data_IF_940287029610
#
_entry.id   IF_940287029610
#
_cell.length_a   1.000
_cell.length_b   1.000
_cell.length_c   1.000
_cell.angle_alpha   90.00
_cell.angle_beta   90.00
_cell.angle_gamma   90.00
#
_symmetry.space_group_name_H-M   'P 1'
#
loop_
_entity.id
_entity.type
_entity.pdbx_description
1 polymer ?
#
# COMPACT_ATOMS: atom_id res chain seq x y z
N UNK A 1 12.91 -56.06 -35.44
CA UNK A 1 11.81 -55.64 -35.14
C UNK A 1 11.65 -54.38 -34.02
N UNK A 2 11.38 -52.85 -34.67
CA UNK A 2 11.21 -52.37 -34.09
C UNK A 2 10.59 -52.85 -32.06
N UNK A 3 10.67 -51.81 -31.18
CA UNK A 3 10.19 -51.72 -30.43
C UNK A 3 10.91 -49.55 -29.71
N UNK A 4 10.12 -48.84 -30.33
CA UNK A 4 10.15 -47.51 -29.69
C UNK A 4 8.89 -47.48 -29.21
N UNK A 5 8.92 -47.38 -27.61
CA UNK A 5 7.89 -46.45 -27.49
C UNK A 5 7.57 -47.70 -25.97
N UNK A 6 7.88 -46.79 -24.46
CA UNK A 6 6.84 -45.96 -24.58
C UNK A 6 7.64 -44.64 -23.14
N UNK A 7 8.47 -44.00 -24.13
CA UNK A 7 9.11 -42.66 -23.43
C UNK A 7 8.10 -41.64 -23.33
N UNK A 8 7.04 -41.84 -24.20
CA UNK A 8 5.83 -40.41 -24.42
C UNK A 8 5.16 -41.16 -23.45
N UNK A 9 4.98 -41.81 -22.81
CA UNK A 9 3.50 -41.95 -21.79
C UNK A 9 4.18 -41.43 -20.38
N UNK A 10 5.70 -41.73 -20.27
CA UNK A 10 6.25 -41.08 -18.73
C UNK A 10 6.18 -39.24 -18.78
N UNK A 11 5.97 -38.34 -19.60
CA UNK A 11 5.74 -36.70 -20.17
C UNK A 11 4.73 -36.52 -20.35
N UNK A 12 3.26 -37.18 -20.10
CA UNK A 12 2.27 -36.76 -20.05
C UNK A 12 1.54 -36.79 -19.25
N UNK A 13 2.19 -37.82 -18.17
CA UNK A 13 1.70 -37.66 -16.84
C UNK A 13 2.26 -36.25 -15.75
N UNK A 14 3.26 -35.55 -16.55
CA UNK A 14 3.58 -34.02 -15.78
C UNK A 14 2.39 -33.15 -16.58
N UNK A 15 2.42 -33.20 -17.43
CA UNK A 15 2.18 -32.29 -18.00
C UNK A 15 0.46 -31.58 -17.55
N UNK A 16 -0.37 -32.44 -16.36
CA UNK A 16 -1.03 -31.44 -15.66
C UNK A 16 -0.76 -30.96 -14.62
N UNK A 17 0.30 -30.16 -15.09
CA UNK A 17 0.35 -28.70 -14.36
C UNK A 17 -1.00 -27.66 -13.90
N UNK A 18 -1.16 -28.53 -12.74
CA UNK A 18 -2.31 -27.79 -12.32
C UNK A 18 -2.28 -26.17 -12.15
N UNK A 19 -3.25 -25.65 -13.32
CA UNK A 19 -3.05 -24.15 -13.14
C UNK A 19 -3.41 -23.64 -11.49
N UNK A 20 -2.50 -23.39 -10.99
CA UNK A 20 -2.58 -23.11 -8.95
C UNK A 20 -3.22 -21.80 -9.46
N UNK A 21 -5.08 -22.25 -8.94
CA UNK A 21 -5.68 -21.02 -8.80
C UNK A 21 -5.12 -20.23 -7.49
N UNK A 22 -4.55 -19.02 -7.54
CA UNK A 22 -4.28 -17.96 -6.71
C UNK A 22 -5.39 -17.01 -5.68
N UNK A 23 -6.47 -17.55 -6.22
CA UNK A 23 -7.82 -16.75 -5.89
C UNK A 23 -8.67 -17.76 -5.35
N UNK A 24 -9.09 -17.64 -3.77
CA UNK A 24 -10.16 -18.63 -3.15
C UNK A 24 -11.03 -18.56 -3.92
N UNK A 25 -12.21 -19.58 -3.92
CA UNK A 25 -13.60 -19.42 -3.84
C UNK A 25 -14.07 -18.44 -3.51
N UNK A 26 -14.86 -17.68 -4.68
CA UNK A 26 -14.99 -16.12 -3.90
C UNK A 26 -16.11 -15.83 -2.88
N UNK A 27 -17.14 -16.90 -2.52
CA UNK A 27 -18.08 -17.53 -1.57
C UNK A 27 -17.67 -17.39 -0.11
N UNK A 28 -15.72 -17.79 -0.44
CA UNK A 28 -15.33 -18.33 1.27
C UNK A 28 -14.59 -16.29 1.94
N UNK A 29 -14.68 -15.33 0.41
CA UNK A 29 -13.63 -14.53 0.73
C UNK A 29 -14.68 -12.89 0.48
N UNK A 30 -16.07 -13.37 0.59
CA UNK A 30 -16.86 -12.09 1.00
C UNK A 30 -16.82 -11.38 1.54
N UNK A 31 -16.97 -9.93 1.60
CA UNK A 31 -17.63 -9.18 0.15
C UNK A 31 -16.32 -8.74 -0.33
N UNK A 32 -15.24 -9.67 -0.48
CA UNK A 32 -13.89 -9.06 -0.75
C UNK A 32 -13.96 -10.39 -2.89
N UNK A 33 -12.93 -9.63 -3.83
CA UNK A 33 -13.16 -9.92 -4.86
C UNK A 33 -11.74 -10.31 -4.76
N UNK A 34 -11.29 -11.55 -5.56
CA UNK A 34 -9.65 -11.60 -5.47
C UNK A 34 -9.27 -11.32 -6.94
N UNK A 35 -8.49 -10.80 -7.89
CA UNK A 35 -7.70 -10.77 -9.00
C UNK A 35 -6.11 -11.27 -8.97
N UNK A 36 -6.04 -12.21 -9.24
CA UNK A 36 -5.02 -12.65 -10.18
C UNK A 36 -4.87 -13.00 -11.50
N UNK A 37 -3.89 -12.86 -12.03
CA UNK A 37 -3.23 -12.44 -13.72
C UNK A 37 -1.89 -11.80 -13.66
N UNK A 38 -2.24 -10.89 -14.67
CA UNK A 38 -0.54 -9.66 -14.19
C UNK A 38 -0.94 -8.68 -13.61
N UNK A 39 -1.40 -9.01 -12.00
CA UNK A 39 -1.35 -8.21 -10.60
C UNK A 39 -0.94 -9.46 -9.68
N UNK A 40 0.31 -8.84 -8.79
CA UNK A 40 0.40 -9.22 -7.40
C UNK A 40 -1.48 -9.73 -6.86
N UNK A 41 -1.28 -10.89 -6.51
CA UNK A 41 -2.37 -11.89 -5.69
C UNK A 41 -3.75 -10.43 -5.15
N UNK A 42 -4.11 -9.45 -5.58
CA UNK A 42 -5.24 -8.76 -4.88
C UNK A 42 -6.66 -8.92 -4.13
N UNK A 43 -6.04 -8.44 -3.12
CA UNK A 43 -8.25 -8.79 -2.43
C UNK A 43 -8.40 -7.24 -2.49
N UNK A 44 -9.49 -7.17 -3.09
CA UNK A 44 -10.22 -5.65 -3.20
C UNK A 44 -11.62 -6.50 -2.30
N UNK A 45 -11.54 -5.69 -1.40
CA UNK A 45 -12.69 -5.51 -0.52
C UNK A 45 -13.46 -4.54 -0.62
N UNK A 46 -15.11 -4.13 -0.88
CA UNK A 46 -15.69 -3.21 -1.35
C UNK A 46 -16.64 -3.25 0.13
N UNK A 47 -17.41 -2.02 0.53
CA UNK A 47 -18.69 -1.78 0.99
C UNK A 47 -18.47 -2.23 2.32
N UNK A 48 -17.39 -2.91 3.24
CA UNK A 48 -16.93 -3.08 4.53
C UNK A 48 -17.36 -2.23 5.23
N UNK A 49 -18.02 -2.78 6.35
CA UNK A 49 -18.57 -1.57 7.44
C UNK A 49 -18.20 -2.21 8.98
N UNK A 50 -17.61 -2.99 9.25
CA UNK A 50 -17.10 -3.49 10.21
C UNK A 50 -15.87 -4.39 10.57
N UNK A 51 -15.09 -4.60 11.86
CA UNK A 51 -13.60 -4.91 11.41
C UNK A 51 -13.75 -6.48 11.46
N UNK A 52 -14.84 -6.91 11.86
CA UNK A 52 -15.00 -8.86 12.27
C UNK A 52 -15.26 -9.18 11.19
N UNK A 53 -15.96 -8.93 10.19
CA UNK A 53 -16.20 -9.16 8.49
C UNK A 53 -14.59 -9.65 7.76
N UNK A 54 -13.82 -7.79 8.03
CA UNK A 54 -12.47 -8.48 7.11
C UNK A 54 -11.93 -9.69 7.87
N UNK A 55 -11.40 -9.46 9.34
CA UNK A 55 -10.86 -10.56 10.25
C UNK A 55 -11.17 -12.07 9.98
N UNK A 56 -12.57 -12.02 9.57
CA UNK A 56 -13.11 -13.38 8.91
C UNK A 56 -12.54 -13.54 7.48
N UNK A 57 -12.79 -12.68 6.74
CA UNK A 57 -12.30 -13.28 5.40
C UNK A 57 -10.55 -13.74 5.30
N UNK A 58 -9.61 -13.05 6.32
CA UNK A 58 -8.36 -13.38 6.19
C UNK A 58 -7.97 -14.91 6.70
N UNK A 59 -8.96 -14.67 7.87
CA UNK A 59 -9.02 -16.34 8.25
C UNK A 59 -9.54 -17.49 7.77
N UNK A 60 -10.29 -17.14 6.91
CA UNK A 60 -10.79 -18.13 6.06
C UNK A 60 -10.02 -18.59 4.80
N UNK A 61 -9.09 -17.27 4.66
CA UNK A 61 -8.30 -17.09 3.18
C UNK A 61 -6.73 -17.39 3.84
N UNK A 62 -6.62 -17.91 4.82
CA UNK A 62 -5.14 -18.79 4.99
C UNK A 62 -3.91 -19.43 4.53
N UNK A 63 -4.77 -19.82 3.57
CA UNK A 63 -3.84 -20.97 2.63
C UNK A 63 -3.82 -20.50 1.31
N UNK A 64 -4.20 -18.88 1.13
CA UNK A 64 -4.15 -18.51 -0.34
C UNK A 64 -3.17 -17.06 0.07
N UNK A 65 -2.48 -17.18 -1.01
CA UNK A 65 -1.36 -15.90 -1.42
C UNK A 65 -2.71 -14.37 -1.32
N UNK A 66 -1.79 -13.54 -0.83
CA UNK A 66 -2.08 -11.92 -0.59
C UNK A 66 -0.92 -11.17 -0.45
N UNK A 67 -1.16 -10.44 -1.88
CA UNK A 67 0.48 -9.75 -2.18
C UNK A 67 -0.52 -7.68 -1.59
N UNK A 68 -1.34 -7.59 -2.30
CA UNK A 68 -1.95 -6.31 -2.70
C UNK A 68 -3.58 -6.27 -1.46
N UNK A 69 -3.73 -5.48 -0.53
CA UNK A 69 -4.79 -5.35 -0.12
C UNK A 69 -5.80 -4.01 -0.45
N UNK A 70 -6.72 -4.30 -1.24
CA UNK A 70 -7.73 -2.84 -1.37
C UNK A 70 -8.82 -3.08 -0.75
N UNK A 71 -8.76 -1.65 0.16
CA UNK A 71 -10.67 -1.36 0.23
C UNK A 71 -10.45 -0.40 -0.25
N UNK A 72 -12.33 -0.07 -0.87
CA UNK A 72 -12.87 0.78 -1.34
C UNK A 72 -14.27 0.94 -0.94
N UNK A 73 -15.09 1.97 -0.83
CA UNK A 73 -16.47 2.48 0.13
C UNK A 73 -16.41 1.67 1.12
N UNK A 74 -14.88 1.65 2.11
CA UNK A 74 -15.72 0.98 3.15
C UNK A 74 -15.41 2.13 4.34
N UNK A 75 -16.23 1.47 5.58
CA UNK A 75 -15.64 1.93 7.04
C UNK A 75 -15.01 1.56 7.98
N UNK A 76 -13.54 1.40 8.17
CA UNK A 76 -13.34 0.40 9.09
C UNK A 76 -12.38 1.39 10.47
N UNK A 77 -11.97 0.28 11.44
CA UNK A 77 -11.34 0.87 12.23
C UNK A 77 -10.15 1.55 12.00
N UNK A 78 -8.84 0.34 11.21
CA UNK A 78 -8.00 0.45 11.05
C UNK A 78 -7.74 -0.81 10.23
N UNK A 79 -6.09 -0.62 9.36
CA UNK A 79 -6.44 -1.99 8.50
C UNK A 79 -4.93 -2.94 9.71
N UNK A 80 -5.41 -3.78 9.77
CA UNK A 80 -4.87 -4.42 11.03
C UNK A 80 -3.16 -4.75 10.50
N UNK A 81 -2.10 -4.55 11.13
CA UNK A 81 -1.03 -4.68 11.53
C UNK A 81 -0.37 -6.53 11.25
N UNK A 82 -0.86 -7.55 12.24
CA UNK A 82 -0.79 -8.78 12.02
C UNK A 82 -1.42 -9.57 10.80
N UNK A 83 -2.83 -8.63 10.21
CA UNK A 83 -2.83 -9.25 9.07
C UNK A 83 -1.97 -9.20 8.32
N UNK A 84 -1.29 -7.84 8.01
CA UNK A 84 -0.45 -7.65 7.04
C UNK A 84 0.74 -8.39 7.18
N UNK A 85 1.20 -8.17 8.08
CA UNK A 85 2.54 -9.40 8.40
C UNK A 85 2.37 -10.68 7.84
N UNK A 86 1.27 -11.31 8.65
CA UNK A 86 1.42 -12.49 8.12
C UNK A 86 1.02 -13.12 6.84
N UNK A 87 0.59 -12.31 5.91
CA UNK A 87 0.29 -12.15 4.35
C UNK A 87 1.18 -11.69 3.47
N UNK A 88 2.41 -10.78 4.39
CA UNK A 88 3.25 -10.44 3.43
C UNK A 88 2.81 -9.50 2.25
N UNK A 89 1.94 -8.66 2.89
CA UNK A 89 0.82 -7.41 2.12
C UNK A 89 2.02 -6.99 1.90
N UNK A 90 2.36 -6.17 0.36
CA UNK A 90 3.41 -5.67 -0.09
C UNK A 90 2.35 -4.33 -0.57
N UNK A 91 1.56 -4.12 -1.17
CA UNK A 91 0.88 -3.27 -1.32
C UNK A 91 -0.72 -2.90 -0.66
N UNK A 92 -0.47 -1.55 -0.08
CA UNK A 92 -1.46 -0.85 1.00
C UNK A 92 -2.28 -0.13 -0.20
N UNK A 93 -3.82 0.00 -0.61
CA UNK A 93 -4.52 0.74 -0.93
C UNK A 93 -6.15 1.03 -0.48
N UNK A 94 -6.25 2.18 0.14
CA UNK A 94 -7.29 2.47 0.88
C UNK A 94 -8.32 3.87 -0.49
N UNK A 95 -9.58 3.67 -1.08
CA UNK A 95 -10.41 4.29 -1.66
C UNK A 95 -11.58 4.76 -0.99
N UNK A 96 -11.91 5.85 -1.65
CA UNK A 96 -13.06 6.30 -0.92
C UNK A 96 -13.60 5.78 0.35
N UNK A 97 -12.87 5.98 1.10
CA UNK A 97 -12.94 4.97 2.73
C UNK A 97 -13.22 6.10 3.85
N UNK A 98 -13.26 5.47 4.75
CA UNK A 98 -13.02 6.62 6.54
C UNK A 98 -12.55 5.11 7.22
N UNK A 99 -11.43 5.43 8.02
CA UNK A 99 -10.73 5.36 9.06
C UNK A 99 -10.56 5.70 10.13
N UNK A 100 -10.82 4.49 11.22
CA UNK A 100 -10.19 5.67 12.45
C UNK A 100 -8.49 5.73 12.31
N UNK A 101 -7.95 4.95 12.03
CA UNK A 101 -6.23 5.00 12.19
C UNK A 101 -5.86 4.51 10.61
N UNK A 102 -4.87 4.49 9.76
CA UNK A 102 -4.25 3.78 9.22
C UNK A 102 -4.29 2.20 9.47
N UNK A 103 -3.59 2.29 10.26
CA UNK A 103 -2.58 0.49 11.08
C UNK A 103 -3.02 0.86 12.62
N UNK A 104 -3.26 -0.75 13.09
CA UNK A 104 -3.08 -0.59 14.53
C UNK A 104 -2.16 -0.24 14.99
N UNK A 105 -0.78 -0.58 14.72
CA UNK A 105 0.28 -0.19 14.95
C UNK A 105 1.37 0.05 13.82
N UNK A 106 2.67 0.72 14.10
CA UNK A 106 3.57 0.74 12.94
C UNK A 106 3.43 -0.70 12.66
N UNK A 107 3.52 -1.36 11.42
CA UNK A 107 4.27 -2.36 10.97
C UNK A 107 5.75 -3.17 11.00
N UNK A 108 5.75 -3.91 11.30
CA UNK A 108 7.12 -5.57 11.88
C UNK A 108 8.24 -4.46 11.36
N UNK A 109 9.37 -4.67 11.59
CA UNK A 109 10.78 -4.06 10.76
C UNK A 109 10.90 -4.56 9.65
N UNK A 110 10.71 -6.24 9.95
CA UNK A 110 10.88 -6.93 8.50
C UNK A 110 9.98 -7.40 7.60
N UNK A 111 8.96 -6.22 7.86
CA UNK A 111 7.99 -5.49 6.63
C UNK A 111 7.97 -5.72 5.35
N UNK A 112 7.19 -5.85 3.82
CA UNK A 112 7.43 -6.29 2.95
C UNK A 112 6.48 -4.84 1.55
N UNK A 113 6.19 -4.06 2.60
CA UNK A 113 5.05 -3.05 2.28
C UNK A 113 5.76 -1.96 1.57
N UNK A 114 6.30 -1.98 0.40
CA UNK A 114 6.39 -1.02 -0.62
C UNK A 114 5.73 0.18 -1.25
N UNK A 115 4.30 0.07 -1.63
CA UNK A 115 3.30 0.96 -2.02
C UNK A 115 2.62 0.87 -1.00
N UNK A 116 2.01 2.39 -0.51
CA UNK A 116 1.03 3.08 0.35
C UNK A 116 0.34 3.87 -0.56
N UNK A 117 -1.18 3.69 -0.74
CA UNK A 117 -1.71 4.45 -2.01
C UNK A 117 -3.26 4.79 -0.96
N UNK A 118 -3.44 6.05 -0.59
CA UNK A 118 -4.56 6.88 -0.44
C UNK A 118 -5.31 7.34 -0.98
N UNK A 119 -6.75 7.17 -1.21
CA UNK A 119 -7.43 8.65 -2.40
C UNK A 119 -8.48 8.72 -2.22
N UNK A 120 -9.08 9.77 -1.92
CA UNK A 120 -10.63 9.85 -1.16
C UNK A 120 -10.64 9.06 -0.27
N UNK A 121 -10.04 9.03 1.16
CA UNK A 121 -9.97 8.69 2.50
C UNK A 121 -10.19 9.67 3.75
N UNK A 122 -11.15 9.53 4.62
CA UNK A 122 -10.66 10.19 5.85
C UNK A 122 -10.37 9.43 7.04
N UNK A 123 -9.41 9.73 7.58
CA UNK A 123 -8.99 9.19 8.80
C UNK A 123 -9.36 10.06 10.01
N UNK A 124 -10.18 9.57 11.26
CA UNK A 124 -10.40 10.14 12.08
C UNK A 124 -9.90 10.68 13.02
N UNK A 125 -8.65 10.24 13.01
CA UNK A 125 -7.54 10.77 14.15
C UNK A 125 -6.32 11.60 13.31
N UNK A 126 -6.76 11.67 11.76
CA UNK A 126 -5.95 12.17 11.10
C UNK A 126 -5.01 11.08 10.26
N UNK A 127 -3.85 11.46 9.67
CA UNK A 127 -2.82 10.41 8.88
C UNK A 127 -1.81 10.53 10.21
N UNK A 128 -1.11 9.49 10.99
CA UNK A 128 -0.27 9.18 11.85
C UNK A 128 1.02 8.99 11.34
N UNK A 129 1.87 9.99 10.65
CA UNK A 129 3.19 9.48 10.46
C UNK A 129 4.06 8.54 11.23
N UNK A 130 3.62 8.45 12.45
CA UNK A 130 4.30 7.63 13.57
C UNK A 130 4.40 5.80 12.73
N UNK A 131 2.80 5.97 12.41
CA UNK A 131 2.89 4.22 11.82
C UNK A 131 3.83 3.94 10.37
N UNK A 132 4.24 5.04 9.82
CA UNK A 132 5.35 5.12 8.85
C UNK A 132 6.04 4.35 8.85
N UNK A 133 7.20 4.44 10.57
CA UNK A 133 8.59 4.81 11.09
C UNK A 133 9.40 2.99 10.47
N UNK A 134 8.97 2.00 10.46
CA UNK A 134 8.92 0.71 10.44
C UNK A 134 9.22 0.64 8.69
N UNK A 135 8.12 1.32 7.90
CA UNK A 135 7.86 1.23 6.36
C UNK A 135 8.92 1.30 5.94
N UNK A 136 9.67 0.59 4.68
CA UNK A 136 10.56 0.90 3.52
C UNK A 136 9.78 1.35 1.75
N UNK A 137 8.89 2.34 2.11
CA UNK A 137 7.88 2.17 1.25
C UNK A 137 9.05 2.98 -0.08
N UNK A 138 8.30 2.35 -1.69
CA UNK A 138 9.11 3.16 -2.97
C UNK A 138 8.43 4.20 -3.40
N UNK A 139 6.47 3.80 -2.99
CA UNK A 139 5.98 4.87 -3.26
C UNK A 139 4.65 5.51 -2.23
N UNK A 140 4.63 5.92 -1.95
CA UNK A 140 3.63 7.03 -1.76
C UNK A 140 2.53 8.12 -2.49
N UNK A 141 1.33 7.09 -2.29
CA UNK A 141 0.42 8.09 -2.84
C UNK A 141 -0.89 8.39 -1.96
N UNK A 142 -1.05 9.78 -1.63
CA UNK A 142 -2.05 10.18 -1.12
C UNK A 142 -2.44 11.71 -1.84
N UNK A 143 -4.15 11.50 -2.15
CA UNK A 143 -5.05 12.09 -2.92
C UNK A 143 -6.43 12.42 -2.02
N UNK A 144 -5.99 13.82 -2.21
CA UNK A 144 -7.53 14.20 -1.39
C UNK A 144 -7.62 13.54 -0.41
N UNK A 145 -6.25 13.93 0.78
CA UNK A 145 -6.87 13.25 2.18
C UNK A 145 -5.79 14.37 3.31
N UNK A 146 -6.87 15.02 3.60
CA UNK A 146 -6.38 16.21 4.65
C UNK A 146 -5.89 15.64 5.71
N UNK A 147 -4.25 16.32 5.07
CA UNK A 147 -3.02 16.39 5.92
C UNK A 147 -2.72 17.27 7.12
N UNK A 148 -3.52 18.98 6.54
CA UNK A 148 -3.17 19.90 7.07
C UNK A 148 -1.67 20.63 6.93
N UNK A 149 -0.87 19.78 7.62
CA UNK A 149 0.19 19.96 7.62
C UNK A 149 1.53 19.19 7.40
N UNK A 150 2.65 19.47 7.05
CA UNK A 150 3.99 18.45 6.80
C UNK A 150 4.40 18.70 7.68
N UNK A 151 4.61 18.47 9.10
CA UNK A 151 5.73 18.27 10.46
C UNK A 151 6.72 17.36 11.16
N UNK A 152 7.49 17.35 12.04
CA UNK A 152 8.47 16.56 12.69
C UNK A 152 7.84 15.25 12.61
N UNK A 153 7.03 14.77 12.55
CA UNK A 153 6.21 13.42 12.69
C UNK A 153 6.59 12.90 11.33
N UNK A 154 6.30 13.31 10.30
CA UNK A 154 6.69 13.09 8.92
C UNK A 154 8.22 12.96 8.53
N UNK A 155 8.97 13.67 9.26
CA UNK A 155 10.50 14.11 9.20
C UNK A 155 11.05 13.09 9.82
N UNK A 156 10.67 12.50 11.06
CA UNK A 156 11.24 11.84 11.79
C UNK A 156 11.20 10.41 11.11
N UNK A 157 9.61 9.93 10.83
CA UNK A 157 9.35 8.70 10.55
C UNK A 157 9.49 8.28 9.30
N UNK A 158 9.01 9.29 7.85
CA UNK A 158 9.36 8.73 6.56
C UNK A 158 11.07 8.44 6.37
N UNK A 159 11.41 7.22 5.77
CA UNK A 159 12.32 6.70 5.77
C UNK A 159 12.91 7.16 3.78
N UNK A 160 14.30 7.02 3.74
CA UNK A 160 15.39 7.72 2.51
C UNK A 160 14.67 6.84 1.35
N UNK A 161 14.17 5.59 1.58
CA UNK A 161 13.70 4.64 0.69
C UNK A 161 12.23 4.69 -0.80
N UNK A 162 11.89 5.95 -0.17
CA UNK A 162 10.71 6.67 -1.24
C UNK A 162 11.74 7.21 -2.33
N UNK A 163 10.87 6.91 -3.54
CA UNK A 163 11.10 7.33 -4.90
C UNK A 163 10.31 8.09 -5.18
N UNK A 164 9.16 7.89 -5.00
CA UNK A 164 7.84 9.05 -5.80
C UNK A 164 6.94 9.46 -4.33
N UNK A 165 6.49 10.34 -4.34
CA UNK A 165 6.25 10.71 -3.47
C UNK A 165 4.90 11.90 -3.80
N UNK A 166 3.20 11.46 -3.77
CA UNK A 166 2.45 12.37 -4.00
C UNK A 166 1.62 12.79 -2.71
N UNK A 167 1.49 13.63 -3.08
CA UNK A 167 0.52 14.45 -1.71
C UNK A 167 -0.94 15.50 -2.54
N UNK A 168 -1.21 15.44 -3.00
CA UNK A 168 -1.73 16.46 -4.09
C UNK A 168 -3.52 16.70 -3.72
N UNK A 169 -3.88 17.76 -3.47
CA UNK A 169 -5.24 18.28 -2.85
C UNK A 169 -5.30 17.75 -1.58
N UNK A 170 -4.13 17.60 -0.95
CA UNK A 170 -4.37 17.30 0.55
C UNK A 170 -4.49 17.95 1.52
N UNK A 171 -4.83 19.52 1.34
CA UNK A 171 -5.22 21.04 2.30
C UNK A 171 -3.99 20.45 2.91
N UNK A 172 -3.10 20.51 2.48
CA UNK A 172 -1.60 20.83 2.84
C UNK A 172 -1.45 22.80 2.99
N UNK A 173 -1.16 23.33 4.28
CA UNK A 173 -1.05 24.62 3.90
C UNK A 173 0.78 25.33 4.70
N UNK A 174 1.18 23.91 5.70
CA UNK A 174 2.36 24.38 5.33
C UNK A 174 3.50 23.23 5.74
N UNK A 175 4.95 23.60 5.83
CA UNK A 175 5.83 22.46 5.49
C UNK A 175 6.83 22.56 6.47
N UNK A 176 7.42 21.68 7.31
CA UNK A 176 8.58 21.95 7.89
C UNK A 176 9.68 22.03 6.77
N UNK A 177 10.25 23.06 7.73
CA UNK A 177 11.88 23.74 7.08
C UNK A 177 12.63 22.86 6.35
N UNK A 178 12.80 21.37 6.51
CA UNK A 178 13.33 20.13 6.58
C UNK A 178 12.80 19.44 5.67
N UNK A 179 11.22 19.39 5.44
CA UNK A 179 9.93 18.53 5.05
C UNK A 179 10.93 17.52 4.45
N UNK A 180 11.22 17.64 3.31
CA UNK A 180 11.50 16.44 2.40
C UNK A 180 13.60 15.74 2.60
N UNK A 181 14.12 16.75 3.57
CA UNK A 181 15.48 16.60 3.45
C UNK A 181 16.42 15.40 3.37
N UNK A 182 15.70 14.35 4.20
CA UNK A 182 16.35 13.33 4.33
C UNK A 182 15.90 11.51 3.24
N UNK A 183 15.07 12.79 2.23
CA UNK A 183 14.38 11.60 1.25
C UNK A 183 15.38 11.80 0.30
N UNK A 184 16.51 11.34 0.31
CA UNK A 184 17.34 11.09 -0.46
C UNK A 184 17.02 10.75 -1.87
N UNK A 185 16.57 9.46 -2.03
CA UNK A 185 16.44 8.91 -3.01
C UNK A 185 15.13 8.95 -3.51
N UNK A 186 14.58 10.28 -3.49
CA UNK A 186 13.07 10.72 -4.20
C UNK A 186 13.98 10.98 -5.26
N UNK A 187 12.47 10.76 -5.94
CA UNK A 187 12.81 11.03 -7.96
C UNK A 187 11.88 12.03 -8.24
N UNK A 188 10.61 11.39 -8.17
CA UNK A 188 9.48 12.69 -7.98
C UNK A 188 8.76 12.88 -6.72
N UNK A 189 8.43 13.84 -6.80
CA UNK A 189 7.09 14.61 -5.79
C UNK A 189 6.11 15.39 -6.60
N UNK A 190 5.37 15.12 -6.10
CA UNK A 190 3.72 16.40 -6.12
C UNK A 190 3.21 16.59 -4.71
N UNK A 191 3.29 17.85 -4.63
CA UNK A 191 2.24 17.74 -3.77
C UNK A 191 1.05 19.59 -4.47
N UNK A 192 0.58 19.24 -5.51
CA UNK A 192 -0.37 20.05 -6.33
C UNK A 192 -1.18 20.30 -5.83
N UNK A 193 -2.09 21.03 -6.09
CA UNK A 193 -3.39 21.94 -5.64
C UNK A 193 -3.27 21.68 -4.09
N UNK A 194 -2.54 21.73 -3.57
CA UNK A 194 -2.65 22.55 -2.00
C UNK A 194 -2.57 23.98 -1.77
N UNK A 195 -2.51 24.44 -0.71
CA UNK A 195 -2.31 26.06 -0.20
C UNK A 195 -0.90 26.34 0.31
N UNK A 196 0.03 25.84 -0.04
CA UNK A 196 1.58 25.75 0.58
C UNK A 196 2.13 26.79 -0.18
N UNK A 197 2.59 27.97 0.82
CA UNK A 197 2.54 29.32 -0.16
C UNK A 197 4.06 29.74 0.18
N UNK A 198 5.05 28.99 0.41
CA UNK A 198 6.65 28.83 0.10
C UNK A 198 7.26 27.64 0.12
N UNK A 199 8.61 27.43 -0.37
CA UNK A 199 9.21 26.03 -0.79
C UNK A 199 10.85 27.11 -0.20
N UNK A 200 11.83 26.11 0.58
CA UNK A 200 12.99 26.99 0.67
C UNK A 200 13.78 25.27 0.39
N UNK A 201 15.17 25.54 0.17
CA UNK A 201 16.40 25.15 -0.28
C UNK A 201 16.65 24.09 0.61
N UNK A 202 16.58 24.37 2.13
CA UNK A 202 16.20 23.29 3.14
C UNK A 202 15.54 22.37 2.74
N UNK A 203 14.52 22.25 2.54
CA UNK A 203 13.18 21.00 2.26
C UNK A 203 13.99 20.15 1.61
N UNK A 204 14.56 20.01 0.67
CA UNK A 204 15.40 19.05 -0.25
C UNK A 204 16.84 18.62 0.43
N UNK A 205 17.15 17.61 0.34
CA UNK A 205 18.73 16.76 0.14
C UNK A 205 19.56 18.12 -0.78
N UNK A 206 20.92 17.85 -0.27
CA UNK A 206 21.85 18.70 -1.19
C UNK A 206 22.31 18.15 -2.13
N UNK A 207 22.15 16.92 -2.24
CA UNK A 207 22.00 16.01 -3.53
C UNK A 207 20.75 15.25 -3.39
N UNK A 208 20.24 15.49 -4.67
CA UNK A 208 18.87 15.13 -5.30
C UNK A 208 18.99 14.54 -6.41
N UNK A 209 18.07 13.48 -6.21
CA UNK A 209 17.72 12.71 -7.66
C UNK A 209 16.53 13.10 -8.24
N UNK A 210 15.81 13.90 -7.74
CA UNK A 210 14.78 14.95 -8.23
C UNK A 210 14.63 15.22 -9.59
N UNK A 211 13.90 14.79 -10.59
CA UNK A 211 13.76 15.32 -12.07
C UNK A 211 12.42 15.59 -12.12
N UNK A 212 11.73 15.76 -11.28
CA UNK A 212 10.05 16.03 -11.08
C UNK A 212 9.93 16.38 -9.46
N UNK A 213 9.18 17.74 -9.50
CA UNK A 213 8.59 18.73 -8.87
C UNK A 213 7.52 19.22 -9.48
N UNK A 214 6.28 19.27 -8.38
CA UNK A 214 4.85 19.84 -8.75
C UNK A 214 4.68 20.55 -7.39
N UNK A 215 4.08 21.88 -7.17
CA UNK A 215 3.44 22.42 -6.08
C UNK A 215 2.91 23.88 -6.67
N UNK A 216 1.86 23.51 -7.98
CA UNK A 216 0.85 24.01 -8.06
C UNK A 216 -0.62 24.37 -7.27
#
# INVERSE_FOLDING_TARGET
MKVFLPLALFLALFALVFSVDLCPPPNLIQPCDCISGYSPVTYKCSEVLDQDTIEGVFTKSLDWPLNALIFDHSSLLYVSTPLINSKNVTIVAIYHSRFTSLFTSPPEENNVIYNVILRNTTFLRGLDWRLFKNLSPVIIQIQEVALKRIGNTFVENLKPSVTRLTMDKAKIQSLHNEAFAKLTSLASLSCAYNSIKAIKRSMFPEQTSLYFIDFR
#
